data_IF_260453419014
#
_entry.id   IF_260453419014
#
_cell.length_a   1.000
_cell.length_b   1.000
_cell.length_c   1.000
_cell.angle_alpha   90.00
_cell.angle_beta   90.00
_cell.angle_gamma   90.00
#
_symmetry.space_group_name_H-M   'P 1'
#
loop_
_entity.id
_entity.type
_entity.pdbx_description
1 polymer ?
#
# COMPACT_ATOMS: atom_id res chain seq x y z
N UNK A 1 -42.55 -44.28 -43.36
CA UNK A 1 -42.88 -44.43 -41.68
C UNK A 1 -41.38 -43.79 -40.59
N UNK A 2 -40.34 -43.48 -41.80
CA UNK A 2 -39.55 -42.72 -41.00
C UNK A 2 -39.31 -41.28 -40.52
N UNK A 3 -40.12 -40.46 -41.75
CA UNK A 3 -40.03 -39.28 -41.86
C UNK A 3 -40.83 -38.50 -40.91
N UNK A 4 -42.09 -38.79 -40.03
CA UNK A 4 -42.37 -37.87 -39.72
C UNK A 4 -42.13 -38.02 -38.15
N UNK A 5 -41.37 -38.95 -37.57
CA UNK A 5 -40.73 -39.06 -36.35
C UNK A 5 -39.79 -37.89 -36.33
N UNK A 6 -39.34 -37.87 -36.94
CA UNK A 6 -37.98 -36.21 -37.01
C UNK A 6 -38.89 -35.41 -36.81
N UNK A 7 -39.82 -34.88 -37.48
CA UNK A 7 -40.14 -33.75 -37.51
C UNK A 7 -40.98 -33.29 -35.58
N UNK A 8 -41.55 -34.51 -35.53
CA UNK A 8 -41.79 -34.32 -33.60
C UNK A 8 -41.10 -33.82 -32.74
N UNK A 9 -39.77 -35.34 -33.15
CA UNK A 9 -38.90 -34.49 -32.36
C UNK A 9 -37.93 -33.32 -32.60
N UNK A 10 -37.89 -32.58 -33.44
CA UNK A 10 -37.57 -31.45 -33.30
C UNK A 10 -38.84 -29.87 -33.28
N UNK A 11 -40.27 -30.59 -32.85
CA UNK A 11 -40.79 -29.17 -32.58
C UNK A 11 -41.24 -29.88 -30.93
N UNK A 12 -40.86 -30.64 -30.75
CA UNK A 12 -40.60 -30.95 -29.02
C UNK A 12 -39.48 -30.44 -28.43
N UNK A 13 -38.05 -30.58 -28.96
CA UNK A 13 -37.16 -30.00 -28.68
C UNK A 13 -36.92 -28.51 -28.65
N UNK A 14 -38.08 -28.32 -29.52
CA UNK A 14 -37.80 -26.07 -30.03
C UNK A 14 -38.78 -25.74 -28.85
N UNK A 15 -39.97 -26.63 -28.70
CA UNK A 15 -40.68 -26.18 -27.66
C UNK A 15 -39.92 -26.29 -25.80
N UNK A 16 -39.08 -27.10 -25.98
CA UNK A 16 -38.16 -27.42 -24.36
C UNK A 16 -37.30 -25.73 -24.47
N UNK A 17 -36.89 -25.18 -25.32
CA UNK A 17 -35.88 -24.41 -25.50
C UNK A 17 -36.87 -22.84 -25.32
N UNK A 18 -37.99 -22.87 -25.54
CA UNK A 18 -38.76 -21.93 -25.01
C UNK A 18 -39.71 -21.86 -24.00
N UNK A 19 -38.93 -22.55 -22.84
CA UNK A 19 -39.66 -22.91 -21.71
C UNK A 19 -38.34 -22.51 -20.87
N UNK A 20 -37.25 -22.39 -20.68
CA UNK A 20 -35.99 -21.91 -20.77
C UNK A 20 -35.67 -20.73 -20.20
N UNK A 21 -36.81 -19.70 -20.42
CA UNK A 21 -36.30 -18.45 -20.20
C UNK A 21 -37.60 -17.64 -18.84
N UNK A 22 -38.19 -18.35 -18.42
CA UNK A 22 -38.90 -17.69 -17.18
C UNK A 22 -38.10 -17.85 -16.19
N UNK A 23 -36.86 -17.86 -15.73
CA UNK A 23 -36.43 -17.38 -14.51
C UNK A 23 -36.83 -15.89 -14.35
N UNK A 24 -37.83 -16.06 -12.95
CA UNK A 24 -38.08 -14.44 -12.30
C UNK A 24 -36.74 -14.38 -11.13
N UNK A 25 -35.93 -14.35 -12.42
CA UNK A 25 -34.82 -13.61 -11.76
C UNK A 25 -34.81 -11.99 -12.04
N UNK A 26 -35.23 -11.36 -10.75
CA UNK A 26 -34.79 -10.22 -10.47
C UNK A 26 -34.84 -9.37 -11.94
N UNK A 27 -36.29 -8.73 -12.51
CA UNK A 27 -36.44 -7.85 -13.68
C UNK A 27 -36.10 -6.24 -13.36
N UNK A 28 -35.15 -6.10 -13.27
CA UNK A 28 -34.72 -4.75 -13.25
C UNK A 28 -35.77 -3.54 -13.36
N UNK A 29 -36.65 -2.98 -12.07
CA UNK A 29 -38.13 -2.61 -12.86
C UNK A 29 -37.28 -1.00 -13.43
N UNK A 30 -37.54 -0.81 -14.49
CA UNK A 30 -36.55 0.28 -14.93
C UNK A 30 -37.89 1.68 -14.86
N UNK A 31 -38.76 1.24 -14.41
CA UNK A 31 -39.78 2.53 -13.81
C UNK A 31 -39.71 2.89 -12.59
N UNK A 32 -38.66 1.86 -11.79
CA UNK A 32 -38.18 2.57 -10.43
C UNK A 32 -36.69 3.78 -10.66
N UNK A 33 -36.50 4.20 -9.87
CA UNK A 33 -35.44 5.18 -10.12
C UNK A 33 -34.52 4.83 -9.07
N UNK A 34 -33.14 4.33 -9.54
CA UNK A 34 -32.19 3.75 -8.37
C UNK A 34 -31.39 4.98 -7.94
N UNK A 35 -31.41 4.74 -6.75
CA UNK A 35 -30.51 5.59 -5.38
C UNK A 35 -29.03 5.20 -5.66
N UNK A 36 -27.76 5.67 -5.78
CA UNK A 36 -26.50 4.87 -4.92
C UNK A 36 -25.52 6.84 -4.65
N UNK A 37 -24.79 6.34 -3.65
CA UNK A 37 -23.99 7.11 -3.29
C UNK A 37 -22.76 7.55 -4.52
N UNK A 38 -22.88 8.77 -4.61
CA UNK A 38 -22.05 9.08 -5.91
C UNK A 38 -20.27 9.29 -6.03
N UNK A 39 -19.57 8.61 -6.66
CA UNK A 39 -18.18 7.81 -6.54
C UNK A 39 -18.55 6.34 -6.16
N UNK A 40 -19.28 5.44 -5.95
CA UNK A 40 -19.41 3.86 -5.52
C UNK A 40 -19.95 3.11 -6.56
N UNK A 41 -19.39 3.96 -8.32
CA UNK A 41 -20.46 3.01 -9.30
C UNK A 41 -19.38 1.85 -9.99
N UNK A 42 -17.90 2.05 -9.37
CA UNK A 42 -16.77 1.21 -9.43
C UNK A 42 -16.15 0.48 -8.00
N UNK A 43 -16.24 1.52 -7.64
CA UNK A 43 -15.44 0.57 -6.12
C UNK A 43 -15.61 1.89 -5.04
N UNK A 44 -16.16 0.74 -3.85
CA UNK A 44 -17.26 1.57 -2.48
C UNK A 44 -16.08 2.53 -1.66
N UNK A 45 -14.97 2.66 -1.76
CA UNK A 45 -13.80 3.01 -1.19
C UNK A 45 -13.42 4.34 -2.34
N UNK A 46 -13.21 5.27 -1.67
CA UNK A 46 -12.98 6.89 -2.12
C UNK A 46 -11.68 7.56 -0.94
N UNK A 47 -10.78 7.99 -1.70
CA UNK A 47 -9.74 8.23 -0.67
C UNK A 47 -10.28 9.65 -0.48
N UNK A 48 -10.11 10.47 0.99
CA UNK A 48 -10.49 11.55 1.53
C UNK A 48 -8.51 12.03 2.40
N UNK A 49 -8.31 13.05 1.35
CA UNK A 49 -7.03 13.43 2.29
C UNK A 49 -7.52 14.44 3.32
N UNK A 50 -6.83 14.15 4.41
CA UNK A 50 -6.93 15.43 5.90
C UNK A 50 -5.36 15.89 5.56
N UNK A 51 -5.59 17.40 5.29
CA UNK A 51 -4.11 18.21 5.12
C UNK A 51 -4.01 18.81 6.52
N UNK A 52 -4.92 19.43 6.67
CA UNK A 52 -5.56 20.70 7.58
C UNK A 52 -6.74 19.86 8.52
N UNK A 53 -7.37 20.27 9.29
CA UNK A 53 -8.41 20.17 10.15
C UNK A 53 -8.91 21.37 10.61
N UNK A 54 -9.93 21.54 10.49
CA UNK A 54 -11.14 20.46 10.19
C UNK A 54 -11.04 20.06 8.37
N UNK A 55 -11.19 18.76 8.10
CA UNK A 55 -11.13 18.68 6.76
C UNK A 55 -12.55 18.22 6.27
N UNK A 56 -12.69 18.43 4.99
CA UNK A 56 -14.08 18.29 4.59
C UNK A 56 -14.30 17.39 3.73
N UNK A 57 -15.68 16.35 3.39
CA UNK A 57 -15.58 15.57 2.32
C UNK A 57 -17.11 16.07 1.72
N UNK A 58 -17.01 16.45 0.66
CA UNK A 58 -19.19 15.89 0.44
C UNK A 58 -19.35 14.74 -0.58
N UNK A 59 -20.37 14.23 0.04
CA UNK A 59 -20.91 13.07 -0.14
C UNK A 59 -22.11 13.73 -1.15
N UNK A 60 -22.96 13.17 -2.14
CA UNK A 60 -23.94 13.13 -2.85
C UNK A 60 -24.51 12.12 -3.30
N UNK A 61 -26.01 11.99 -3.12
CA UNK A 61 -26.21 10.70 -4.13
C UNK A 61 -26.82 11.44 -5.21
N UNK A 62 -27.07 10.62 -6.17
CA UNK A 62 -26.94 10.35 -7.42
C UNK A 62 -28.52 9.16 -7.98
N UNK A 63 -29.18 9.53 -9.07
CA UNK A 63 -30.44 8.56 -8.96
C UNK A 63 -29.85 8.27 -10.40
N UNK A 64 -30.16 7.16 -11.33
CA UNK A 64 -29.82 6.64 -12.48
C UNK A 64 -30.33 7.38 -13.60
N UNK A 65 -31.69 8.02 -13.55
CA UNK A 65 -32.48 9.08 -14.05
C UNK A 65 -32.78 9.81 -13.43
N UNK A 66 -33.20 11.01 -14.06
CA UNK A 66 -34.08 12.71 -13.72
C UNK A 66 -35.17 12.20 -12.31
N UNK A 67 -35.89 12.63 -11.33
CA UNK A 67 -36.34 12.46 -10.50
C UNK A 67 -37.25 13.24 -10.59
N UNK A 68 -38.78 12.63 -11.14
CA UNK A 68 -40.00 13.01 -11.06
C UNK A 68 -40.57 14.14 -9.71
N UNK A 69 -40.26 13.66 -8.80
CA UNK A 69 -40.56 14.21 -7.82
C UNK A 69 -38.95 14.72 -6.75
N UNK A 70 -39.16 15.38 -6.10
CA UNK A 70 -38.44 15.47 -4.76
C UNK A 70 -38.28 14.02 -4.22
N UNK A 71 -36.98 13.85 -4.14
CA UNK A 71 -36.40 12.96 -3.26
C UNK A 71 -35.23 12.93 -2.17
N UNK A 72 -35.61 12.60 -0.83
CA UNK A 72 -35.11 13.10 -0.28
C UNK A 72 -34.16 11.69 0.90
N UNK A 73 -32.73 11.66 0.83
CA UNK A 73 -32.24 10.44 1.68
C UNK A 73 -31.69 11.27 2.40
N UNK A 74 -31.81 10.36 3.74
CA UNK A 74 -30.96 10.40 4.92
C UNK A 74 -29.92 9.78 4.80
N UNK A 75 -28.44 10.18 4.99
CA UNK A 75 -27.42 9.23 5.37
C UNK A 75 -27.29 9.52 6.70
N UNK A 76 -26.13 8.48 7.20
CA UNK A 76 -25.61 8.25 8.56
C UNK A 76 -24.13 7.59 8.26
N UNK A 77 -23.07 7.88 9.09
CA UNK A 77 -22.35 7.49 9.74
C UNK A 77 -22.36 6.19 10.40
N UNK A 78 -21.95 4.89 9.63
CA UNK A 78 -21.90 3.59 10.63
C UNK A 78 -20.78 3.18 10.38
N UNK A 79 -20.01 3.28 11.47
CA UNK A 79 -19.08 2.25 11.80
C UNK A 79 -18.99 0.75 12.02
N UNK A 80 -19.97 0.35 12.34
CA UNK A 80 -20.53 -1.32 12.55
C UNK A 80 -19.87 -1.90 11.22
N UNK A 81 -20.02 -1.48 9.90
CA UNK A 81 -20.01 -1.63 8.51
C UNK A 81 -18.80 -2.19 8.44
N UNK A 82 -17.70 -1.21 8.73
CA UNK A 82 -16.08 -1.13 8.51
C UNK A 82 -15.90 -3.12 8.76
N UNK A 83 -16.21 -3.87 9.96
CA UNK A 83 -16.18 -5.10 10.36
C UNK A 83 -16.62 -6.06 9.12
N UNK A 84 -17.40 -5.81 8.47
CA UNK A 84 -18.40 -6.76 7.46
C UNK A 84 -17.63 -6.18 6.19
N UNK A 85 -17.21 -5.37 5.99
CA UNK A 85 -16.81 -4.57 4.91
C UNK A 85 -15.08 -5.81 5.00
N UNK A 86 -14.22 -5.61 6.04
CA UNK A 86 -12.63 -6.61 6.52
C UNK A 86 -13.23 -7.72 5.65
N UNK A 87 -14.11 -8.16 6.60
CA UNK A 87 -14.59 -9.56 6.95
C UNK A 87 -14.43 -10.18 4.73
N UNK A 88 -14.96 -9.23 4.48
CA UNK A 88 -15.56 -9.64 2.51
C UNK A 88 -14.49 -9.75 2.18
N UNK A 89 -14.11 -8.68 2.57
CA UNK A 89 -12.80 -7.90 1.27
C UNK A 89 -11.38 -8.06 1.60
N UNK A 90 -11.44 -9.09 3.21
CA UNK A 90 -9.85 -8.79 3.57
C UNK A 90 -8.73 -8.27 3.53
N UNK A 91 -9.31 -7.03 4.17
CA UNK A 91 -8.86 -6.08 4.29
C UNK A 91 -8.96 -5.75 5.99
N UNK A 92 -8.16 -4.73 6.76
CA UNK A 92 -7.80 -4.39 7.89
C UNK A 92 -7.93 -3.40 8.09
N UNK A 93 -9.32 -2.36 7.67
CA UNK A 93 -9.29 -0.72 8.46
C UNK A 93 -10.15 -1.03 9.56
N UNK A 94 -9.82 0.44 10.00
CA UNK A 94 -10.22 0.76 11.70
C UNK A 94 -11.35 2.00 11.32
N UNK A 95 -12.62 1.88 11.83
CA UNK A 95 -13.34 2.79 11.82
C UNK A 95 -12.67 4.22 12.48
N UNK A 96 -13.51 5.32 12.41
CA UNK A 96 -12.77 6.74 12.42
C UNK A 96 -13.51 6.52 13.83
N UNK A 97 -12.85 7.27 14.97
CA UNK A 97 -13.33 7.44 15.99
C UNK A 97 -15.00 8.46 15.94
N UNK A 98 -16.49 8.48 16.47
CA UNK A 98 -17.42 8.80 16.50
C UNK A 98 -17.31 10.21 16.82
N UNK A 99 -15.99 10.54 18.14
CA UNK A 99 -15.76 11.66 18.62
C UNK A 99 -15.37 12.74 17.64
N UNK A 100 -14.47 12.00 16.55
CA UNK A 100 -13.02 12.45 16.16
C UNK A 100 -14.07 12.60 13.80
N UNK A 101 -15.27 12.69 13.97
CA UNK A 101 -16.14 12.82 12.44
C UNK A 101 -17.51 13.29 13.08
N UNK A 102 -17.96 13.87 11.89
CA UNK A 102 -19.24 15.17 12.15
C UNK A 102 -20.01 14.46 10.47
N UNK A 103 -21.11 14.46 10.71
CA UNK A 103 -22.11 14.57 9.44
C UNK A 103 -22.55 15.64 9.30
N UNK A 104 -22.54 16.75 8.78
CA UNK A 104 -23.48 17.83 8.78
C UNK A 104 -24.77 17.61 7.47
N UNK A 105 -25.45 17.99 7.01
CA UNK A 105 -26.72 18.38 6.52
C UNK A 105 -26.84 16.55 5.90
N UNK A 106 -27.17 15.88 6.46
CA UNK A 106 -27.20 14.56 6.64
C UNK A 106 -28.66 14.42 5.76
N UNK A 107 -29.83 14.96 5.62
CA UNK A 107 -30.84 15.33 5.09
C UNK A 107 -30.43 15.95 3.66
N UNK A 108 -30.08 14.74 2.66
CA UNK A 108 -30.17 15.36 0.92
C UNK A 108 -30.55 15.55 0.11
N UNK A 109 -31.07 16.08 -1.20
CA UNK A 109 -32.52 15.86 -1.68
C UNK A 109 -32.35 16.41 -3.20
N UNK A 110 -32.11 15.52 -3.99
CA UNK A 110 -32.39 15.52 -5.54
C UNK A 110 -33.70 16.06 -5.85
N UNK A 111 -33.83 17.34 -6.29
CA UNK A 111 -35.20 17.83 -6.61
C UNK A 111 -36.11 17.57 -8.11
N UNK A 112 -37.11 17.66 -8.19
CA UNK A 112 -38.01 17.65 -9.36
C UNK A 112 -36.55 18.03 -10.37
N UNK A 113 -36.66 17.35 -11.39
CA UNK A 113 -35.77 17.00 -12.76
C UNK A 113 -34.36 16.93 -12.79
N UNK A 114 -34.09 16.85 -11.34
CA UNK A 114 -32.57 16.45 -11.53
C UNK A 114 -32.20 14.82 -11.33
N UNK A 115 -30.88 14.64 -11.33
CA UNK A 115 -30.55 13.50 -10.90
C UNK A 115 -29.33 13.46 -9.77
N UNK A 116 -28.80 14.18 -8.95
CA UNK A 116 -28.49 14.97 -8.56
C UNK A 116 -28.29 15.83 -6.84
N UNK A 117 -28.16 14.91 -5.80
CA UNK A 117 -28.64 15.70 -4.56
C UNK A 117 -27.78 17.25 -4.54
N UNK A 118 -28.03 17.78 -3.30
CA UNK A 118 -27.62 18.72 -2.19
C UNK A 118 -26.56 17.72 -1.80
N UNK A 119 -25.60 18.76 -1.42
CA UNK A 119 -24.12 17.29 -0.71
C UNK A 119 -24.28 17.49 0.95
N UNK A 120 -24.10 16.44 1.20
CA UNK A 120 -23.82 15.97 2.95
C UNK A 120 -22.36 16.80 3.09
N UNK A 121 -21.57 17.37 4.15
CA UNK A 121 -20.27 17.39 4.85
C UNK A 121 -19.90 16.15 5.98
N UNK A 122 -19.07 15.24 5.22
CA UNK A 122 -18.01 14.70 6.24
C UNK A 122 -16.97 15.31 6.54
N UNK A 123 -17.12 15.39 8.09
CA UNK A 123 -15.97 16.55 8.32
C UNK A 123 -14.91 15.88 9.59
N UNK A 124 -14.20 15.79 9.73
CA UNK A 124 -13.07 15.25 10.24
C UNK A 124 -12.33 16.47 11.40
N UNK A 125 -12.27 15.86 12.54
CA UNK A 125 -12.32 17.13 13.26
C UNK A 125 -10.86 17.07 14.32
N UNK A 126 -10.91 15.81 14.23
CA UNK A 126 -9.47 15.33 15.13
C UNK A 126 -8.71 14.38 14.03
N UNK A 127 -7.64 13.78 14.35
CA UNK A 127 -6.63 12.58 14.48
C UNK A 127 -5.79 12.25 15.75
N UNK A 128 -5.84 12.55 16.92
CA UNK A 128 -4.82 12.35 17.85
C UNK A 128 -5.09 11.09 18.07
N UNK A 129 -5.95 10.27 18.13
CA UNK A 129 -6.31 8.74 18.63
C UNK A 129 -6.47 7.97 17.43
N UNK A 130 -5.54 8.47 16.66
CA UNK A 130 -5.14 7.29 15.50
C UNK A 130 -4.19 6.51 15.60
N UNK A 131 -3.80 5.52 15.36
CA UNK A 131 -2.88 4.86 15.96
C UNK A 131 -2.43 4.82 14.74
N UNK A 132 -1.36 4.96 14.96
CA UNK A 132 -0.25 5.10 13.69
C UNK A 132 0.26 3.83 12.75
N UNK A 133 0.37 4.04 11.52
CA UNK A 133 -0.28 3.23 10.85
C UNK A 133 -1.06 2.58 10.19
N UNK A 134 -2.21 2.76 10.97
CA UNK A 134 -3.53 2.27 10.79
C UNK A 134 -4.09 3.31 9.88
N UNK A 135 -4.74 2.26 8.95
CA UNK A 135 -5.75 2.74 7.63
C UNK A 135 -7.53 2.76 8.50
N UNK A 136 -7.71 3.94 8.53
CA UNK A 136 -9.07 4.74 8.97
C UNK A 136 -9.86 5.08 7.63
N UNK A 137 -11.36 4.60 8.03
CA UNK A 137 -12.03 4.75 6.64
C UNK A 137 -13.52 5.45 7.61
N UNK A 138 -14.41 5.96 7.42
CA UNK A 138 -15.66 6.50 7.66
C UNK A 138 -16.82 5.73 6.35
N UNK A 139 -17.54 4.70 6.80
CA UNK A 139 -18.66 4.82 6.09
C UNK A 139 -20.14 5.42 5.93
N UNK A 140 -19.90 5.86 5.21
CA UNK A 140 -21.81 6.87 5.15
C UNK A 140 -22.70 5.93 4.33
N UNK A 141 -23.27 5.83 4.58
CA UNK A 141 -24.34 4.69 4.19
C UNK A 141 -25.65 5.82 4.10
N UNK A 142 -27.03 5.27 3.29
CA UNK A 142 -27.73 5.61 2.61
C UNK A 142 -29.04 5.00 3.92
N UNK A 143 -29.31 5.55 4.88
CA UNK A 143 -29.74 5.05 5.63
C UNK A 143 -32.26 4.97 5.61
N UNK A 144 -32.28 6.10 4.69
CA UNK A 144 -33.56 6.28 5.01
C UNK A 144 -33.52 7.01 3.21
N UNK A 145 -34.88 6.38 2.36
CA UNK A 145 -35.62 7.11 1.48
C UNK A 145 -36.62 7.90 1.80
N UNK A 146 -37.11 8.99 1.14
CA UNK A 146 -38.21 9.52 1.68
C UNK A 146 -39.03 9.95 -0.01
N UNK A 147 -40.04 10.13 -0.45
CA UNK A 147 -40.29 10.25 -1.82
C UNK A 147 -40.60 9.19 -2.70
N UNK A 148 -40.97 9.79 -3.78
CA UNK A 148 -41.49 8.56 -4.61
C UNK A 148 -40.66 7.90 -5.44
N UNK A 149 -40.46 6.56 -5.39
CA UNK A 149 -40.34 5.51 -6.41
C UNK A 149 -38.48 5.73 -6.25
N UNK A 150 -38.33 6.03 -4.96
CA UNK A 150 -36.64 5.75 -5.39
C UNK A 150 -36.23 4.09 -4.57
N UNK A 151 -35.77 3.32 -5.26
CA UNK A 151 -34.88 1.95 -5.15
C UNK A 151 -33.48 2.39 -4.74
N UNK A 152 -32.67 1.88 -3.48
CA UNK A 152 -31.35 1.91 -3.31
C UNK A 152 -30.79 0.61 -3.99
N UNK A 153 -29.59 0.92 -4.66
CA UNK A 153 -28.69 0.07 -5.17
C UNK A 153 -28.05 -0.59 -4.43
N UNK A 154 -28.21 -1.80 -3.05
CA UNK A 154 -27.63 -1.89 -2.40
C UNK A 154 -26.15 -1.76 -2.59
N UNK A 155 -25.00 -2.18 -3.50
CA UNK A 155 -23.61 -2.52 -4.24
C UNK A 155 -23.14 -0.98 -4.18
N UNK A 156 -23.91 0.41 -3.61
CA UNK A 156 -23.77 1.43 -3.79
C UNK A 156 -24.26 2.32 -2.91
N UNK A 157 -24.82 1.40 -1.41
CA UNK A 157 -25.47 2.36 -0.25
C UNK A 157 -24.50 2.48 0.33
N UNK A 158 -23.19 2.78 0.38
CA UNK A 158 -22.47 2.62 1.23
C UNK A 158 -20.67 3.24 0.49
N UNK A 159 -20.41 4.48 1.04
CA UNK A 159 -19.16 5.00 0.36
C UNK A 159 -18.12 4.68 1.88
N UNK A 160 -17.23 3.99 1.46
CA UNK A 160 -16.05 3.86 2.57
C UNK A 160 -15.08 5.27 2.35
N UNK A 161 -14.91 6.34 3.47
CA UNK A 161 -14.04 7.13 2.94
C UNK A 161 -12.70 7.04 3.22
N UNK A 162 -11.78 6.44 2.86
CA UNK A 162 -10.38 6.60 3.56
C UNK A 162 -9.58 7.32 3.82
N UNK A 163 -9.14 7.27 4.77
CA UNK A 163 -8.17 8.79 5.15
C UNK A 163 -7.29 8.65 4.79
N UNK A 164 -6.45 9.81 4.28
CA UNK A 164 -4.93 10.27 3.97
C UNK A 164 -4.26 11.15 4.68
N UNK A 165 -3.58 11.33 5.34
CA UNK A 165 -3.37 12.11 6.43
C UNK A 165 -1.91 12.52 5.79
N UNK A 166 -1.96 13.91 5.32
CA UNK A 166 -0.26 14.62 5.04
C UNK A 166 0.04 14.57 6.56
N UNK A 167 1.32 14.01 6.41
CA UNK A 167 1.95 13.43 7.83
C UNK A 167 3.32 14.27 7.79
N UNK A 168 3.45 15.75 8.35
CA UNK A 168 5.07 15.80 8.50
C UNK A 168 5.95 14.96 8.72
N UNK A 169 6.81 14.19 8.17
CA UNK A 169 7.64 13.34 8.60
C UNK A 169 8.84 13.38 8.09
N UNK A 170 9.84 13.18 9.32
CA UNK A 170 11.56 13.24 8.69
C UNK A 170 11.61 11.81 7.90
N UNK A 171 13.27 11.51 7.18
CA UNK A 171 13.43 11.05 6.55
C UNK A 171 14.94 10.91 6.37
N UNK A 172 15.55 9.56 6.55
CA UNK A 172 16.94 9.47 6.33
C UNK A 172 17.47 10.17 4.62
N UNK A 173 17.90 11.52 5.44
CA UNK A 173 19.34 11.52 3.90
C UNK A 173 20.46 10.75 3.68
N UNK A 174 20.98 9.51 2.97
CA UNK A 174 22.00 9.49 2.43
C UNK A 174 22.49 9.85 1.21
N UNK A 175 22.82 11.23 1.19
CA UNK A 175 23.93 12.08 0.09
C UNK A 175 25.33 12.12 0.58
N UNK A 176 25.75 11.39 1.29
CA UNK A 176 26.86 11.26 1.50
C UNK A 176 28.08 10.46 0.81
N UNK A 177 29.16 10.19 0.54
CA UNK A 177 30.06 9.29 -0.47
C UNK A 177 30.24 8.36 1.07
N UNK A 178 29.65 7.45 1.62
CA UNK A 178 29.90 7.04 3.21
C UNK A 178 28.72 5.66 3.23
N UNK A 179 29.45 4.34 3.38
CA UNK A 179 28.46 3.62 3.83
C UNK A 179 28.50 3.02 4.54
N UNK A 180 27.79 2.02 5.97
CA UNK A 180 28.18 1.83 6.53
C UNK A 180 27.44 0.34 6.95
N UNK A 181 27.91 -1.11 7.95
CA UNK A 181 27.06 -1.50 7.95
C UNK A 181 26.52 -1.81 9.85
N UNK A 182 25.42 -2.12 9.88
CA UNK A 182 24.88 -2.83 11.21
C UNK A 182 24.89 -4.04 11.42
N UNK A 183 25.46 -4.52 12.20
CA UNK A 183 25.21 -6.14 12.57
C UNK A 183 25.11 -6.52 13.53
N UNK A 184 23.63 -7.18 14.02
CA UNK A 184 22.59 -7.55 15.00
C UNK A 184 23.67 -8.49 16.10
N UNK A 185 23.54 -8.51 17.09
CA UNK A 185 23.67 -9.57 17.83
C UNK A 185 23.23 -11.35 17.42
N UNK A 186 24.23 -12.14 17.78
CA UNK A 186 24.11 -13.44 17.55
C UNK A 186 22.22 -13.52 17.53
N UNK A 187 22.56 -13.89 18.80
CA UNK A 187 20.70 -13.92 19.24
C UNK A 187 19.67 -13.32 18.27
N UNK A 188 19.64 -12.27 17.88
CA UNK A 188 18.79 -11.42 17.41
C UNK A 188 19.12 -12.19 15.50
N UNK A 189 19.84 -13.27 15.11
CA UNK A 189 19.86 -13.46 14.03
C UNK A 189 18.46 -14.36 13.69
N UNK A 190 17.70 -14.34 12.22
CA UNK A 190 16.81 -15.04 11.80
C UNK A 190 16.75 -15.43 10.66
N UNK A 191 16.40 -17.10 10.43
CA UNK A 191 16.42 -17.27 9.24
C UNK A 191 15.18 -17.02 8.19
N UNK A 192 15.11 -16.43 7.67
CA UNK A 192 13.96 -16.34 6.60
C UNK A 192 13.24 -17.31 5.64
N UNK A 193 12.48 -17.82 5.84
CA UNK A 193 12.31 -18.88 4.50
C UNK A 193 11.13 -18.13 3.76
N UNK A 194 10.14 -17.92 4.18
CA UNK A 194 8.60 -16.83 3.80
C UNK A 194 9.55 -15.28 4.16
N UNK A 195 9.37 -14.40 3.12
CA UNK A 195 9.60 -13.14 3.53
C UNK A 195 9.06 -11.92 3.02
N UNK A 196 8.83 -10.69 3.14
CA UNK A 196 8.72 -9.84 2.95
C UNK A 196 9.68 -8.56 3.53
N UNK A 197 10.37 -7.85 2.21
CA UNK A 197 11.32 -6.70 2.55
C UNK A 197 10.69 -5.20 2.01
N UNK A 198 10.39 -4.34 3.05
CA UNK A 198 9.76 -3.24 2.21
C UNK A 198 10.53 -2.05 2.51
N UNK A 199 10.45 -0.99 1.80
CA UNK A 199 11.50 0.44 1.95
C UNK A 199 10.73 1.64 1.21
N UNK A 200 10.88 2.61 1.70
CA UNK A 200 10.15 3.80 0.73
C UNK A 200 11.89 4.07 0.42
N UNK A 201 11.42 4.46 -0.83
CA UNK A 201 13.00 5.10 -1.36
C UNK A 201 12.70 6.29 -2.23
N UNK A 202 13.47 7.41 -2.38
CA UNK A 202 12.96 8.99 -2.87
C UNK A 202 15.15 9.34 -3.49
N UNK A 203 15.14 9.08 -4.61
CA UNK A 203 16.15 9.18 -5.60
C UNK A 203 16.36 10.20 -5.97
N UNK A 204 17.63 11.50 -6.07
CA UNK A 204 18.42 12.29 -6.19
C UNK A 204 18.77 12.20 -7.57
N UNK A 205 19.70 11.19 -7.62
CA UNK A 205 20.10 10.99 -9.03
C UNK A 205 20.29 9.45 -9.34
N UNK A 206 20.40 8.78 -10.31
CA UNK A 206 20.38 7.29 -10.65
C UNK A 206 21.59 7.43 -11.44
N UNK A 207 22.35 6.39 -11.42
CA UNK A 207 23.44 5.91 -12.08
C UNK A 207 23.21 5.45 -13.32
N UNK A 208 24.54 5.44 -13.91
CA UNK A 208 24.43 5.05 -15.78
C UNK A 208 24.87 3.42 -15.67
N UNK A 209 24.81 3.02 -16.66
CA UNK A 209 25.02 1.64 -16.91
C UNK A 209 26.50 1.33 -15.95
N UNK A 210 26.51 0.53 -15.12
CA UNK A 210 28.40 0.38 -14.87
C UNK A 210 28.43 1.37 -13.66
N UNK A 211 27.73 2.19 -13.20
CA UNK A 211 27.32 3.17 -12.64
C UNK A 211 26.16 2.94 -11.18
N UNK A 212 26.39 2.07 -10.76
CA UNK A 212 25.39 1.74 -9.90
C UNK A 212 25.31 2.01 -8.78
N UNK A 213 24.17 2.56 -8.14
CA UNK A 213 23.96 3.40 -6.92
C UNK A 213 22.70 2.41 -5.71
N UNK A 214 23.79 1.91 -4.71
CA UNK A 214 23.24 0.54 -3.99
C UNK A 214 22.45 1.36 -2.99
N UNK A 215 21.06 1.16 -2.57
CA UNK A 215 20.50 1.81 -1.44
C UNK A 215 20.31 1.31 -0.26
N UNK A 216 20.21 -0.14 0.30
CA UNK A 216 20.29 -1.08 1.24
C UNK A 216 20.32 -2.43 0.80
N UNK A 217 21.07 -3.16 1.77
CA UNK A 217 20.91 -4.75 1.53
C UNK A 217 20.48 -5.74 3.04
N UNK A 218 19.66 -6.66 3.50
CA UNK A 218 19.11 -6.93 4.32
C UNK A 218 20.53 -8.70 4.01
N UNK A 219 20.77 -8.94 4.90
CA UNK A 219 21.62 -10.23 5.05
C UNK A 219 22.30 -11.03 6.35
N UNK A 220 23.02 -12.03 6.13
CA UNK A 220 23.48 -12.80 7.11
C UNK A 220 25.02 -11.88 7.34
N UNK A 221 25.45 -12.08 8.77
CA UNK A 221 26.72 -11.90 9.38
C UNK A 221 27.78 -11.52 8.39
N UNK A 222 28.14 -12.45 7.60
CA UNK A 222 29.26 -12.66 6.44
C UNK A 222 28.61 -12.68 5.07
N UNK A 223 27.81 -11.52 4.63
CA UNK A 223 27.04 -11.61 3.23
C UNK A 223 26.65 -13.04 2.65
N UNK A 224 26.11 -13.70 3.71
CA UNK A 224 25.63 -15.20 2.82
C UNK A 224 24.16 -14.58 2.38
N UNK A 225 23.45 -15.24 1.20
CA UNK A 225 22.08 -14.79 0.57
C UNK A 225 21.71 -13.70 0.71
N UNK A 226 22.62 -12.76 0.58
CA UNK A 226 22.07 -11.33 0.31
C UNK A 226 20.76 -10.91 -0.78
N UNK A 227 19.76 -10.06 0.64
CA UNK A 227 18.85 -9.16 -0.22
C UNK A 227 19.70 -7.53 -0.05
N UNK A 228 20.11 -7.44 -1.49
CA UNK A 228 20.68 -6.09 -1.95
C UNK A 228 19.99 -5.56 -3.26
N UNK A 229 19.46 -3.86 -2.99
CA UNK A 229 18.69 -3.17 -3.37
C UNK A 229 19.91 -2.39 -3.96
N UNK A 230 19.14 -2.08 -5.79
CA UNK A 230 20.57 -1.03 -6.50
C UNK A 230 19.98 -0.64 -7.48
N UNK A 231 20.28 0.53 -7.81
CA UNK A 231 19.91 1.04 -9.67
C UNK A 231 20.98 1.16 -10.13
N UNK A 232 20.83 1.13 -11.66
CA UNK A 232 21.91 1.29 -12.57
C UNK A 232 22.59 -0.35 -13.48
N UNK A 233 22.37 -1.38 -12.82
CA UNK A 233 22.92 -2.06 -12.88
C UNK A 233 22.46 -3.17 -14.11
N UNK A 234 21.52 -2.90 -14.98
CA UNK A 234 21.16 -3.57 -15.73
C UNK A 234 21.57 -2.86 -17.05
N UNK A 235 21.84 -3.37 -18.07
CA UNK A 235 23.48 -2.62 -19.23
C UNK A 235 22.82 -2.29 -20.22
N UNK A 236 21.26 -2.63 -20.60
CA UNK A 236 20.40 -1.98 -21.52
C UNK A 236 19.05 -1.37 -21.24
N UNK A 237 19.11 -1.40 -19.72
CA UNK A 237 17.55 -0.65 -19.59
C UNK A 237 16.80 0.64 -18.84
N UNK A 238 18.72 1.44 -18.50
CA UNK A 238 18.72 2.59 -17.86
C UNK A 238 19.39 2.23 -16.58
N UNK A 239 19.82 3.50 -16.24
CA UNK A 239 20.09 3.90 -14.58
C UNK A 239 19.15 3.58 -13.48
N UNK A 240 17.80 3.89 -13.93
CA UNK A 240 16.32 4.59 -13.17
C UNK A 240 15.68 3.22 -12.92
N UNK A 241 16.33 2.04 -13.50
CA UNK A 241 15.78 0.49 -13.59
C UNK A 241 16.68 0.09 -11.74
N UNK A 242 15.04 -0.62 -10.97
CA UNK A 242 15.87 -1.08 -9.78
C UNK A 242 15.83 -2.34 -10.01
N UNK A 243 16.93 -2.85 -9.62
CA UNK A 243 17.97 -4.53 -9.14
C UNK A 243 17.33 -4.89 -7.94
N UNK A 244 16.82 -5.56 -7.73
CA UNK A 244 16.75 -6.56 -5.85
C UNK A 244 17.98 -8.18 -6.55
N UNK A 245 18.73 -8.00 -5.71
CA UNK A 245 19.63 -9.13 -5.95
C UNK A 245 19.09 -9.82 -4.86
N UNK A 246 18.66 -11.55 -5.41
CA UNK A 246 18.32 -12.08 -4.68
C UNK A 246 18.88 -13.07 -4.31
N UNK A 247 18.52 -14.30 -3.21
CA UNK A 247 19.56 -15.21 -3.10
C UNK A 247 19.19 -16.28 -3.98
N UNK A 248 20.36 -16.15 -4.88
CA UNK A 248 20.23 -16.97 -5.76
C UNK A 248 19.73 -16.47 -7.14
N UNK A 249 19.74 -15.23 -7.49
CA UNK A 249 19.22 -14.61 -8.56
C UNK A 249 19.26 -13.03 -8.61
N UNK A 250 18.21 -12.82 -9.72
CA UNK A 250 17.81 -11.55 -9.66
C UNK A 250 16.62 -10.84 -9.96
N UNK A 251 16.19 -9.87 -10.10
CA UNK A 251 14.65 -9.73 -10.22
C UNK A 251 15.03 -8.09 -10.49
N UNK A 252 14.31 -7.83 -11.78
CA UNK A 252 14.61 -6.27 -12.45
C UNK A 252 13.45 -5.81 -12.28
N UNK A 253 12.85 -4.67 -11.73
CA UNK A 253 12.14 -3.46 -12.15
C UNK A 253 11.24 -3.70 -13.76
N UNK A 254 10.34 -3.29 -13.98
CA UNK A 254 9.09 -3.31 -14.85
C UNK A 254 9.66 -1.48 -15.20
N UNK A 255 9.11 -0.49 -13.61
CA UNK A 255 8.90 0.51 -13.60
C UNK A 255 10.55 0.99 -13.81
N UNK A 256 10.11 2.18 -14.52
CA UNK A 256 10.96 2.99 -14.39
C UNK A 256 11.18 4.38 -13.49
N UNK A 257 12.11 4.42 -12.34
CA UNK A 257 12.19 5.31 -11.54
C UNK A 257 12.10 6.75 -11.33
N UNK A 258 11.65 7.80 -10.95
CA UNK A 258 11.84 9.27 -11.42
C UNK A 258 12.72 9.42 -10.24
N UNK A 259 13.55 10.57 -10.49
CA UNK A 259 14.30 11.40 -9.46
C UNK A 259 13.44 12.18 -9.17
N UNK A 260 13.76 12.49 -7.44
CA UNK A 260 12.77 13.44 -6.20
C UNK A 260 11.44 13.21 -6.21
N UNK A 261 10.66 11.27 -6.62
CA UNK A 261 9.82 10.87 -6.31
C UNK A 261 9.91 9.56 -5.12
N UNK A 262 9.03 9.92 -4.17
CA UNK A 262 8.63 8.69 -3.52
C UNK A 262 8.09 7.46 -4.18
N UNK A 263 9.16 6.05 -3.85
CA UNK A 263 8.22 4.99 -4.11
C UNK A 263 7.78 3.95 -3.02
N UNK A 264 7.51 3.18 -2.60
CA UNK A 264 7.11 2.10 -2.09
C UNK A 264 7.83 0.60 -2.38
N UNK A 265 8.62 0.74 -2.43
CA UNK A 265 8.95 -0.95 -2.60
C UNK A 265 9.04 -1.71 -1.84
N UNK A 266 7.97 -2.98 -2.14
CA UNK A 266 7.86 -4.10 -1.69
C UNK A 266 8.18 -5.27 -2.01
N UNK A 267 9.23 -6.12 -1.86
CA UNK A 267 9.54 -7.64 -2.17
C UNK A 267 9.36 -8.76 -1.24
N UNK A 268 8.68 -9.96 -2.18
CA UNK A 268 8.06 -11.07 -1.26
C UNK A 268 8.59 -11.67 -1.89
N UNK A 269 8.77 -13.14 -0.79
CA UNK A 269 9.67 -14.89 -1.05
C UNK A 269 8.39 -15.17 -0.24
N UNK A 270 7.44 -16.49 -1.09
CA UNK A 270 6.62 -17.45 -0.67
C UNK A 270 7.19 -18.75 -0.41
N UNK A 271 8.23 -19.17 -0.50
CA UNK A 271 8.81 -20.10 -0.75
C UNK A 271 9.31 -21.08 -2.12
N UNK A 272 8.84 -20.12 -3.25
CA UNK A 272 8.70 -20.55 -4.66
C UNK A 272 9.30 -19.47 -5.63
N UNK A 273 8.24 -17.97 -5.20
CA UNK A 273 8.71 -16.79 -6.14
C UNK A 273 8.75 -15.56 -5.62
N UNK A 274 9.62 -14.76 -6.17
CA UNK A 274 10.04 -14.07 -5.60
C UNK A 274 9.28 -12.67 -6.15
N UNK A 275 8.10 -11.68 -5.67
CA UNK A 275 7.64 -10.65 -6.56
C UNK A 275 8.15 -9.55 -6.09
N UNK A 276 8.16 -8.43 -6.57
CA UNK A 276 8.40 -6.93 -6.36
C UNK A 276 7.22 -6.04 -6.71
N UNK A 277 6.78 -5.52 -5.89
CA UNK A 277 5.90 -4.60 -6.31
C UNK A 277 6.54 -2.68 -6.05
N UNK A 278 5.84 -2.44 -6.70
CA UNK A 278 6.07 -0.81 -6.95
C UNK A 278 4.72 0.44 -6.59
N UNK A 279 4.91 0.97 -5.31
CA UNK A 279 3.65 1.37 -4.92
C UNK A 279 2.36 0.51 -4.73
N UNK A 280 2.17 -0.41 -4.56
CA UNK A 280 1.32 -1.76 -4.44
C UNK A 280 1.05 -2.04 -5.18
N UNK A 281 1.71 -2.19 -6.52
CA UNK A 281 0.86 -2.54 -8.06
C UNK A 281 2.46 -3.64 -7.96
N UNK A 282 2.27 -4.83 -8.75
CA UNK A 282 3.15 -5.90 -8.88
C UNK A 282 3.66 -5.86 -10.05
N UNK A 283 4.83 -5.19 -9.94
CA UNK A 283 6.10 -4.52 -10.92
C UNK A 283 7.00 -5.89 -11.85
N UNK A 284 7.55 -7.28 -11.09
CA UNK A 284 7.95 -7.95 -11.94
C UNK A 284 8.40 -9.15 -10.42
N UNK A 285 8.14 -9.79 -11.94
CA UNK A 285 8.39 -11.57 -10.58
C UNK A 285 9.29 -12.56 -10.98
N UNK A 286 9.97 -14.12 -10.57
CA UNK A 286 10.96 -14.40 -10.48
C UNK A 286 10.88 -15.71 -10.02
N UNK A 287 11.04 -16.74 -10.75
CA UNK A 287 10.79 -18.06 -9.66
C UNK A 287 11.69 -18.94 -9.15
N UNK A 288 12.13 -19.15 -7.77
CA UNK A 288 13.40 -20.06 -7.32
C UNK A 288 13.08 -20.49 -6.21
N UNK A 289 12.52 -22.05 -5.93
CA UNK A 289 12.59 -22.11 -4.55
C UNK A 289 13.57 -22.47 -3.93
N UNK A 290 13.41 -22.83 -2.46
CA UNK A 290 14.33 -22.98 -1.34
C UNK A 290 15.08 -22.14 -1.01
N UNK A 291 15.00 -20.90 -0.88
CA UNK A 291 15.62 -19.91 -0.91
C UNK A 291 15.73 -18.75 0.38
N UNK A 292 15.83 -19.78 1.45
CA UNK A 292 15.78 -19.27 2.41
C UNK A 292 16.90 -17.75 2.65
N UNK A 293 17.13 -16.96 3.16
CA UNK A 293 17.69 -15.28 3.42
C UNK A 293 18.34 -15.28 4.95
N UNK A 294 19.36 -15.40 5.95
CA UNK A 294 19.39 -15.15 7.01
C UNK A 294 19.78 -13.53 7.21
N UNK A 295 18.74 -12.80 8.36
CA UNK A 295 18.73 -11.94 8.52
C UNK A 295 19.49 -11.29 9.83
N UNK A 296 20.55 -10.92 10.12
CA UNK A 296 21.72 -10.30 11.08
C UNK A 296 22.50 -8.90 10.25
N UNK A 297 22.62 -8.87 9.44
CA UNK A 297 22.90 -7.43 8.85
C UNK A 297 22.32 -6.65 7.99
N UNK A 298 22.15 -5.36 8.09
CA UNK A 298 21.68 -4.17 7.67
C UNK A 298 23.15 -3.27 6.86
N UNK A 299 22.88 -2.94 5.74
CA UNK A 299 23.96 -2.01 5.08
C UNK A 299 23.40 -1.19 4.59
N UNK A 300 23.37 -0.09 4.38
CA UNK A 300 22.95 1.41 4.26
C UNK A 300 24.24 2.10 3.32
N UNK A 301 23.45 2.37 2.26
CA UNK A 301 24.04 3.38 1.28
C UNK A 301 25.19 2.50 -0.04
N UNK A 302 25.66 1.75 0.47
CA UNK A 302 26.42 0.24 -0.24
C UNK A 302 26.61 -0.82 0.45
N UNK A 303 26.32 -2.24 -0.44
CA UNK A 303 26.28 -3.60 0.32
C UNK A 303 27.56 -4.01 -0.94
N UNK A 304 28.54 -5.28 0.35
CA UNK A 304 29.41 -5.55 -0.53
C UNK A 304 31.13 -4.33 -0.43
N UNK A 305 32.24 -4.93 0.02
CA UNK A 305 33.46 -4.25 -0.21
C UNK A 305 33.84 -3.76 -1.31
N UNK A 306 33.14 -3.12 -1.68
CA UNK A 306 32.87 -2.47 -3.07
C UNK A 306 33.25 -0.61 -3.18
N UNK A 307 33.86 -0.83 -2.60
CA UNK A 307 33.87 1.41 -1.96
C UNK A 307 34.53 1.99 -3.35
N UNK A 308 33.55 2.08 -4.54
CA UNK A 308 33.92 2.86 -5.39
C UNK A 308 32.60 4.06 -5.16
N UNK A 309 33.73 5.70 -4.70
CA UNK A 309 33.12 6.57 -4.37
C UNK A 309 31.58 7.06 -5.50
N UNK A 310 31.48 6.66 -6.73
CA UNK A 310 30.19 6.36 -7.60
C UNK A 310 29.37 5.58 -7.70
N UNK A 311 29.28 4.91 -6.03
CA UNK A 311 27.98 3.86 -6.13
C UNK A 311 27.14 3.97 -4.83
N UNK A 312 27.99 4.89 -4.41
CA UNK A 312 27.00 5.38 -3.45
C UNK A 312 25.36 5.97 -3.25
N UNK A 313 24.29 5.74 -2.72
CA UNK A 313 23.56 5.88 -2.63
C UNK A 313 23.16 7.30 -2.76
N UNK A 314 22.38 8.19 -3.40
CA UNK A 314 22.17 9.51 -3.31
C UNK A 314 20.31 9.65 -2.78
N UNK A 315 20.07 9.60 -2.15
CA UNK A 315 18.39 10.38 -2.00
C UNK A 315 18.15 9.88 -0.68
N UNK A 316 16.73 9.43 0.10
CA UNK A 316 16.45 9.44 1.06
C UNK A 316 15.83 8.26 1.14
N UNK A 317 15.55 7.97 2.78
CA UNK A 317 14.77 6.41 3.17
C UNK A 317 14.02 6.40 4.27
N UNK A 318 12.81 5.71 4.08
CA UNK A 318 12.40 5.47 5.48
C UNK A 318 11.73 4.16 5.55
N UNK A 319 10.75 4.12 6.40
CA UNK A 319 9.68 2.61 6.08
C UNK A 319 10.10 1.35 6.08
N UNK A 320 11.49 1.60 6.61
CA UNK A 320 12.36 0.25 6.01
C UNK A 320 11.72 -0.87 6.95
N UNK A 321 11.20 -2.42 6.93
CA UNK A 321 10.25 -3.18 7.09
C UNK A 321 10.51 -4.91 6.93
N UNK A 322 10.73 -5.65 7.37
CA UNK A 322 11.00 -7.39 7.58
C UNK A 322 10.49 -7.90 8.00
N UNK A 323 9.51 -8.51 6.91
CA UNK A 323 8.95 -9.69 7.69
C UNK A 323 8.90 -11.13 7.61
N UNK A 324 8.73 -12.03 8.29
CA UNK A 324 9.35 -13.37 8.29
C UNK A 324 7.98 -14.13 7.72
N UNK A 325 7.11 -13.52 6.64
CA UNK A 325 6.21 -14.41 5.96
C UNK A 325 5.92 -13.14 4.49
N UNK A 326 5.46 -13.88 3.21
CA UNK A 326 4.92 -12.99 2.28
C UNK A 326 3.97 -12.57 2.78
N UNK A 327 3.97 -11.13 2.35
CA UNK A 327 2.49 -10.31 2.18
C UNK A 327 1.99 -10.57 1.09
N UNK A 328 0.40 -10.37 0.91
CA UNK A 328 -0.20 -10.40 -0.35
C UNK A 328 -0.44 -9.03 -0.57
N UNK A 329 -0.56 -8.85 -2.14
CA UNK A 329 -0.62 -7.57 -2.54
C UNK A 329 -1.98 -6.44 -2.09
N UNK A 330 -3.02 -7.13 -1.28
CA UNK A 330 -3.64 -6.11 -0.42
C UNK A 330 -3.26 -5.63 0.86
N UNK A 331 -1.89 -6.40 1.50
CA UNK A 331 -1.49 -5.93 2.71
C UNK A 331 -0.55 -5.27 2.10
N UNK A 332 -0.06 -5.35 1.14
CA UNK A 332 1.19 -4.03 0.61
C UNK A 332 0.20 -2.98 0.27
N UNK A 333 -0.58 -2.76 -0.28
CA UNK A 333 -1.18 -2.04 -0.70
C UNK A 333 -1.97 -0.97 0.46
N UNK A 334 -2.64 -1.50 1.38
CA UNK A 334 -2.59 -1.11 2.66
C UNK A 334 -1.60 -0.27 3.02
N UNK A 335 -0.44 -0.91 3.12
CA UNK A 335 0.82 -0.11 4.09
C UNK A 335 1.30 1.08 3.50
N UNK A 336 1.00 1.30 2.54
CA UNK A 336 1.46 2.58 2.08
C UNK A 336 1.41 3.48 2.67
N UNK A 337 0.55 3.97 3.71
CA UNK A 337 1.21 4.78 4.67
C UNK A 337 1.85 4.98 5.74
N UNK A 338 2.12 3.47 6.15
CA UNK A 338 2.62 2.47 7.17
C UNK A 338 2.01 1.41 7.44
N UNK A 339 2.52 0.79 8.49
CA UNK A 339 1.74 -0.46 9.54
C UNK A 339 1.77 -0.30 10.82
N UNK A 340 1.30 -0.93 11.25
CA UNK A 340 1.06 -1.34 12.54
C UNK A 340 2.21 -2.07 12.88
N UNK A 341 3.15 -1.64 14.34
CA UNK A 341 4.35 -2.15 14.29
C UNK A 341 3.90 -3.39 15.16
N UNK A 342 2.81 -3.64 15.47
CA UNK A 342 2.40 -5.41 16.21
C UNK A 342 2.09 -5.91 15.13
N UNK A 343 1.99 -5.54 13.78
CA UNK A 343 1.64 -6.84 12.79
C UNK A 343 2.14 -7.86 12.76
N UNK A 344 1.23 -9.03 12.90
CA UNK A 344 1.63 -10.50 12.77
C UNK A 344 2.96 -10.81 11.60
N UNK A 345 3.75 -11.25 12.14
CA UNK A 345 5.20 -11.82 11.11
C UNK A 345 5.84 -10.24 10.43
N UNK A 346 5.71 -9.36 11.63
CA UNK A 346 7.11 -7.98 11.50
C UNK A 346 8.06 -8.12 12.60
N UNK A 347 8.97 -8.70 11.75
CA UNK A 347 10.62 -8.42 12.60
C UNK A 347 10.99 -7.73 13.10
N UNK A 348 10.73 -6.79 12.24
CA UNK A 348 11.76 -5.28 12.22
C UNK A 348 10.98 -4.58 11.60
N UNK A 349 10.74 -3.09 12.31
CA UNK A 349 10.36 -2.05 11.78
C UNK A 349 11.02 -0.54 11.91
N UNK A 350 11.63 -0.16 11.02
CA UNK A 350 12.45 1.43 10.94
C UNK A 350 11.88 2.41 9.88
N UNK A 351 11.36 3.51 10.89
CA UNK A 351 10.52 4.14 10.54
C UNK A 351 11.38 5.41 9.74
N UNK A 352 12.54 5.19 10.30
CA UNK A 352 14.19 6.16 10.05
C UNK A 352 13.11 8.18 10.10
N UNK A 353 12.04 8.38 10.87
CA UNK A 353 11.71 9.12 10.82
C UNK A 353 11.90 10.03 12.56
N UNK A 354 13.02 10.17 13.05
CA UNK A 354 13.45 10.06 14.11
C UNK A 354 13.50 12.22 14.26
N UNK A 355 14.67 12.50 13.21
CA UNK A 355 14.14 13.30 12.76
C UNK A 355 15.79 14.32 13.93
N UNK A 356 16.23 13.61 14.31
CA UNK A 356 17.08 13.82 15.07
C UNK A 356 18.29 12.72 16.07
N UNK A 357 19.29 12.62 16.29
CA UNK A 357 20.58 11.42 16.47
C UNK A 357 21.03 10.73 15.32
N UNK A 358 21.35 9.56 16.14
CA UNK A 358 22.23 8.65 15.44
C UNK A 358 21.63 6.85 15.50
N UNK A 359 20.31 6.87 16.25
CA UNK A 359 19.82 5.75 16.61
C UNK A 359 18.93 5.93 15.80
N UNK A 360 18.51 4.42 15.11
CA UNK A 360 16.84 4.17 14.47
C UNK A 360 16.45 2.83 14.59
N UNK A 361 15.54 3.43 15.50
CA UNK A 361 14.66 2.86 16.70
C UNK A 361 13.52 1.67 15.87
N UNK A 362 13.83 0.44 16.18
CA UNK A 362 12.62 -0.56 15.97
C UNK A 362 11.53 -0.51 16.36
N UNK A 363 10.26 -0.27 15.40
CA UNK A 363 8.99 0.29 16.23
C UNK A 363 8.43 -1.07 16.75
N UNK A 364 8.78 -2.12 16.79
CA UNK A 364 8.41 -3.53 17.06
C UNK A 364 8.29 -3.96 18.17
N UNK A 365 9.63 -2.86 18.69
CA UNK A 365 10.29 -3.40 19.98
C UNK A 365 10.90 -4.81 20.35
N UNK A 366 11.25 -5.42 19.11
CA UNK A 366 11.87 -6.62 19.00
C UNK A 366 13.42 -6.67 19.60
N UNK A 367 14.17 -5.65 19.34
CA UNK A 367 15.40 -5.15 19.70
C UNK A 367 16.04 -4.76 18.96
N UNK A 368 15.43 -4.60 17.48
CA UNK A 368 16.38 -4.47 16.28
C UNK A 368 16.84 -2.97 16.09
N UNK A 369 16.63 -2.08 17.16
CA UNK A 369 17.18 -0.69 17.37
C UNK A 369 18.88 -0.76 16.55
N UNK A 370 19.42 0.26 15.84
CA UNK A 370 20.84 0.48 15.10
C UNK A 370 21.36 1.76 15.73
N UNK A 371 22.62 1.72 16.53
CA UNK A 371 23.29 2.84 16.99
C UNK A 371 24.33 2.71 16.10
N UNK A 372 24.26 3.91 15.08
CA UNK A 372 24.77 3.78 14.57
C UNK A 372 26.45 4.99 14.39
N UNK A 373 26.94 4.61 15.63
CA UNK A 373 27.97 5.34 16.22
C UNK A 373 28.72 3.83 16.48
N UNK A 374 28.15 2.80 16.59
CA UNK A 374 28.78 1.19 16.73
C UNK A 374 28.48 0.47 15.24
N UNK A 375 29.03 0.86 14.21
CA UNK A 375 29.18 0.18 12.94
C UNK A 375 29.70 -0.45 12.45
N UNK A 376 30.29 -0.81 11.07
CA UNK A 376 31.28 -1.71 10.34
C UNK A 376 31.24 -0.98 9.21
N UNK A 377 32.42 -1.50 8.71
CA UNK A 377 32.64 -0.79 7.41
C UNK A 377 33.86 -1.93 6.90
N UNK A 378 33.93 -2.62 5.31
CA UNK A 378 34.24 -3.45 5.09
C UNK A 378 35.49 -2.75 4.59
N UNK A 379 36.83 -3.21 5.44
CA UNK A 379 38.15 -3.30 4.75
C UNK A 379 38.57 -4.02 3.75
N UNK A 380 39.09 -3.02 2.26
CA UNK A 380 39.65 -3.77 1.18
C UNK A 380 40.66 -4.19 0.68
N UNK A 381 41.68 -3.43 1.81
CA UNK A 381 43.19 -3.80 1.63
C UNK A 381 43.05 -5.84 2.42
N UNK A 382 42.64 -5.50 3.35
CA UNK A 382 42.67 -6.55 4.26
C UNK A 382 41.57 -7.97 4.37
N UNK A 383 40.07 -7.61 3.52
CA UNK A 383 39.49 -8.29 3.34
C UNK A 383 38.46 -9.08 5.35
N UNK A 384 38.87 -7.03 5.86
CA UNK A 384 37.79 -7.41 7.19
C UNK A 384 37.20 -6.87 8.02
N UNK A 385 35.98 -6.49 8.61
CA UNK A 385 34.92 -5.63 8.78
C UNK A 385 36.33 -4.75 9.95
N UNK A 386 35.93 -3.46 9.65
CA UNK A 386 36.62 -2.60 10.49
C UNK A 386 35.69 -1.44 11.35
N UNK A 387 35.67 -1.53 13.01
CA UNK A 387 34.77 -0.31 13.29
C UNK A 387 34.47 0.73 12.80
N UNK A 388 33.40 1.15 12.85
CA UNK A 388 33.24 2.42 11.80
C UNK A 388 32.42 3.43 12.75
N UNK A 389 32.39 4.68 12.96
CA UNK A 389 31.61 5.40 13.97
C UNK A 389 30.56 6.19 12.27
N UNK A 390 28.99 5.74 12.16
CA UNK A 390 28.84 6.83 10.68
C UNK A 390 27.71 7.63 11.09
N UNK A 391 27.84 7.94 12.64
CA UNK A 391 26.76 8.65 12.92
C UNK A 391 27.08 10.13 12.55
N UNK A 392 28.16 10.89 12.02
CA UNK A 392 28.22 12.03 11.12
C UNK A 392 27.99 12.30 9.88
N UNK A 393 27.45 11.05 9.88
CA UNK A 393 26.89 11.02 8.15
C UNK A 393 25.27 11.02 8.37
N UNK A 394 24.81 11.01 9.02
CA UNK A 394 23.45 10.73 9.17
C UNK A 394 23.07 12.12 9.79
N UNK A 395 21.88 12.53 8.19
CA UNK A 395 21.20 13.55 8.16
C UNK A 395 19.62 13.18 7.87
N UNK A 396 18.82 14.25 9.07
CA UNK A 396 17.40 14.28 8.88
C UNK A 396 17.21 15.43 7.85
N UNK A 397 16.22 14.71 6.96
CA UNK A 397 15.55 15.66 6.46
C UNK A 397 13.95 15.28 6.59
N UNK A 398 13.51 17.06 6.99
CA UNK A 398 11.70 17.21 7.27
C UNK A 398 10.86 17.21 5.62
N UNK A 399 9.69 16.40 5.56
CA UNK A 399 9.23 16.35 4.35
C UNK A 399 7.50 17.15 4.80
N UNK A 400 7.84 18.39 4.51
CA UNK A 400 6.62 18.92 4.65
C UNK A 400 5.30 19.33 3.74
N UNK A 401 5.88 18.41 2.67
CA UNK A 401 4.69 18.33 1.63
C UNK A 401 4.05 16.58 1.49
N UNK A 402 4.27 15.82 1.93
CA UNK A 402 4.20 14.21 2.25
C UNK A 402 3.45 13.49 0.74
N UNK A 403 4.51 13.96 -0.33
CA UNK A 403 4.66 13.24 -1.35
C UNK A 403 4.47 11.60 -1.40
N UNK A 404 4.78 11.22 -0.13
CA UNK A 404 4.84 9.52 -0.06
C UNK A 404 3.13 9.15 -0.22
N UNK A 405 2.43 10.37 -0.12
CA UNK A 405 1.03 9.74 -0.16
C UNK A 405 0.21 9.85 -1.53
N UNK A 406 1.40 10.23 -2.36
CA UNK A 406 0.63 10.45 -3.68
C UNK A 406 0.47 9.49 -4.86
#
# INVERSE_FOLDING_TARGET
>A
MMKQTRYFISIVLMTLVLMACDSEGDKFDYEKVGLLISGTEQVPVQRFTVDELPAAYAVTVKATRRCSKDVTVRLAIDTSLVRTYNATHGTSYYAVPLADVTLENNEVTIQQGEALSSAAQVKVTSTDDFIEGATYVIPVTIQQVTGEGGEVIESSRTIFLQISRIISFYSLENNQNASSNYIFPDDKMVNLTNYTIEFKVYSYKFGNVGNIKRVLAIEGKNEEEANMFRFGENGSAGGDILQWVLPGGRCFSSTHFKTNRWYLVSCTYDGSTFKMYVDGIEDAQTSSSGKATPFQRFELGMSWGNYRTSQFFQGRLCEVRVWNRALTASEISMGFAGVNAHSDGLVAYWKMNEGEGHIFHDATGHGYDMDWTDTWRDDRENGVLVAHDYSQYIKWVKDDNNKVAQ
#
